data_IF_440708041088
#
_entry.id   IF_440708041088
#
_cell.length_a   1.000
_cell.length_b   1.000
_cell.length_c   1.000
_cell.angle_alpha   90.00
_cell.angle_beta   90.00
_cell.angle_gamma   90.00
#
_symmetry.space_group_name_H-M   'P 1'
#
loop_
_entity.id
_entity.type
_entity.pdbx_description
1 polymer ?
#
# COMPACT_ATOMS: atom_id res chain seq x y z
N UNK A 1 -17.58 -0.89 -9.85
CA UNK A 1 -16.48 -0.49 -8.65
C UNK A 1 -15.17 -0.54 -9.43
N UNK A 2 -14.04 0.49 -10.37
CA UNK A 2 -12.90 0.67 -10.86
C UNK A 2 -11.79 0.70 -9.56
N UNK A 3 -11.18 -0.49 -10.02
CA UNK A 3 -9.93 -0.48 -8.73
C UNK A 3 -9.40 0.74 -8.85
N UNK A 4 -8.68 1.26 -7.67
CA UNK A 4 -7.74 2.40 -7.28
C UNK A 4 -6.74 2.72 -8.33
N UNK A 5 -6.10 3.68 -9.22
CA UNK A 5 -4.82 3.29 -9.74
C UNK A 5 -3.88 3.78 -8.89
N UNK A 6 -2.33 2.64 -8.92
CA UNK A 6 -1.15 2.99 -7.94
C UNK A 6 -0.69 4.65 -8.82
N UNK A 7 0.36 5.05 -7.96
CA UNK A 7 0.51 6.20 -8.37
C UNK A 7 1.98 5.61 -8.66
N UNK A 8 2.40 6.88 -9.04
CA UNK A 8 3.93 6.82 -9.18
C UNK A 8 4.88 7.42 -7.82
N UNK A 9 5.88 6.26 -7.46
CA UNK A 9 6.46 6.43 -5.72
C UNK A 9 7.28 7.29 -5.68
N UNK A 10 7.20 7.40 -4.19
CA UNK A 10 8.44 8.81 -4.14
C UNK A 10 9.54 9.14 -4.84
N UNK A 11 10.07 7.89 -4.47
CA UNK A 11 11.61 7.64 -5.13
C UNK A 11 12.02 6.66 -6.03
N UNK A 12 12.76 7.08 -6.72
CA UNK A 12 13.27 5.77 -8.01
C UNK A 12 13.14 4.40 -7.58
N UNK A 13 12.85 3.57 -8.78
CA UNK A 13 12.68 1.93 -8.28
C UNK A 13 14.78 1.60 -8.19
N UNK A 14 15.13 2.04 -8.56
CA UNK A 14 16.40 1.93 -8.66
C UNK A 14 17.63 2.77 -7.23
N UNK A 15 16.39 3.34 -6.17
CA UNK A 15 17.09 3.77 -5.30
C UNK A 15 17.27 2.67 -4.14
N UNK A 16 18.50 2.86 -3.37
CA UNK A 16 18.68 2.38 -2.44
C UNK A 16 17.93 2.16 -1.69
N UNK A 17 16.70 2.87 -0.93
CA UNK A 17 15.72 2.55 -0.02
C UNK A 17 14.21 1.94 -0.60
N UNK A 18 14.10 1.68 -1.57
CA UNK A 18 13.18 0.98 -2.68
C UNK A 18 13.38 -0.56 -2.21
N UNK A 19 13.11 -0.61 -1.53
CA UNK A 19 13.73 -2.47 -0.89
C UNK A 19 12.35 -3.34 0.00
N UNK A 20 11.31 -2.39 0.02
CA UNK A 20 10.28 -3.10 0.85
C UNK A 20 9.77 -4.35 -0.39
N UNK A 21 8.78 -4.83 0.41
CA UNK A 21 8.46 -6.06 -0.61
C UNK A 21 6.86 -6.22 0.09
N UNK A 22 5.82 -5.45 0.50
CA UNK A 22 4.66 -5.90 1.17
C UNK A 22 4.27 -6.88 1.42
N UNK A 23 5.37 -8.19 1.73
CA UNK A 23 5.26 -9.33 2.71
C UNK A 23 4.78 -9.40 3.68
N UNK A 24 3.23 -9.74 4.18
CA UNK A 24 2.65 -10.05 5.48
C UNK A 24 3.47 -11.44 6.05
N UNK A 25 3.46 -11.60 7.21
CA UNK A 25 3.96 -12.32 7.87
C UNK A 25 3.88 -12.52 9.40
N UNK A 26 3.80 -13.82 10.29
CA UNK A 26 3.36 -13.76 11.51
C UNK A 26 3.96 -12.18 13.15
N UNK A 27 4.77 -11.78 12.11
CA UNK A 27 5.27 -10.49 12.88
C UNK A 27 5.68 -8.98 11.73
N UNK A 28 5.02 -9.34 10.75
CA UNK A 28 4.54 -7.94 10.22
C UNK A 28 3.46 -8.52 9.63
N UNK A 29 2.00 -8.12 10.47
CA UNK A 29 0.58 -8.22 9.99
C UNK A 29 0.42 -7.52 8.58
N UNK A 30 -0.54 -7.73 7.89
CA UNK A 30 -1.19 -6.30 6.97
C UNK A 30 -2.75 -6.24 7.45
N UNK A 31 -2.78 -5.07 7.95
CA UNK A 31 -4.29 -4.51 8.81
C UNK A 31 -4.22 -3.44 7.81
N UNK A 32 -5.67 -2.79 7.93
CA UNK A 32 -6.17 -1.81 7.85
C UNK A 32 -6.69 -1.32 8.40
N UNK A 33 -6.97 0.45 8.42
CA UNK A 33 -7.73 1.24 8.99
C UNK A 33 -9.26 0.83 9.07
N UNK A 34 -10.36 0.80 10.33
CA UNK A 34 -11.70 0.73 9.81
C UNK A 34 -12.23 1.99 9.14
N UNK A 35 -11.23 2.83 9.00
CA UNK A 35 -11.92 4.20 7.61
C UNK A 35 -11.60 4.17 6.41
N UNK A 36 -10.41 3.47 6.18
CA UNK A 36 -10.16 2.96 5.04
C UNK A 36 -11.27 1.30 4.54
N UNK A 37 -11.34 0.71 5.03
CA UNK A 37 -11.87 -0.25 4.90
C UNK A 37 -13.46 -0.09 4.88
N UNK A 38 -13.85 1.32 5.48
CA UNK A 38 -15.61 2.06 5.49
C UNK A 38 -14.96 2.15 3.36
N UNK A 39 -14.02 3.14 3.21
CA UNK A 39 -14.11 3.96 2.33
C UNK A 39 -14.11 3.13 0.98
N UNK A 40 -12.99 2.02 0.76
CA UNK A 40 -12.83 1.67 -0.17
C UNK A 40 -13.39 -0.43 0.05
N UNK A 41 -13.79 -0.75 1.13
CA UNK A 41 -13.74 -2.07 1.35
C UNK A 41 -12.86 -3.11 1.35
N UNK A 42 -12.78 -3.81 1.71
CA UNK A 42 -11.40 -5.16 2.16
C UNK A 42 -10.86 -5.88 0.41
N UNK A 43 -12.20 -5.86 -0.59
CA UNK A 43 -11.68 -6.61 -1.35
C UNK A 43 -11.21 -5.80 -2.22
N UNK A 44 -11.14 -4.51 -2.29
CA UNK A 44 -10.51 -3.15 -2.90
C UNK A 44 -9.06 -3.48 -2.28
N UNK A 45 -8.95 -3.09 -1.11
CA UNK A 45 -7.86 -3.13 -0.58
C UNK A 45 -6.83 -4.13 -0.38
N UNK A 46 -7.48 -5.58 -0.49
CA UNK A 46 -6.61 -6.72 -1.39
C UNK A 46 -6.57 -6.71 -2.44
N UNK A 47 -6.80 -6.08 -3.25
CA UNK A 47 -6.41 -6.28 -5.03
C UNK A 47 -5.43 -5.14 -5.11
N UNK A 48 -5.41 -3.92 -4.03
CA UNK A 48 -4.52 -2.63 -4.34
C UNK A 48 -3.39 -3.45 -3.88
N UNK A 49 -3.33 -4.25 -2.66
CA UNK A 49 -2.00 -4.97 -1.92
C UNK A 49 -1.81 -5.87 -3.00
N UNK A 50 -2.26 -6.90 -3.64
CA UNK A 50 -1.97 -7.70 -4.87
C UNK A 50 -0.95 -7.04 -6.06
N UNK A 51 -1.24 -6.09 -6.32
CA UNK A 51 -0.47 -4.66 -7.06
C UNK A 51 0.52 -4.45 -6.59
N UNK A 52 0.67 -3.91 -5.70
CA UNK A 52 2.03 -4.05 -4.61
C UNK A 52 3.08 -5.13 -4.74
N UNK A 53 2.37 -6.18 -4.57
CA UNK A 53 3.11 -7.43 -4.62
C UNK A 53 3.72 -7.61 -5.98
N UNK A 54 3.74 -7.26 -6.94
CA UNK A 54 3.67 -7.69 -7.89
C UNK A 54 4.32 -6.43 -8.38
N UNK A 55 4.69 -5.26 -8.20
CA UNK A 55 5.33 -4.26 -8.52
C UNK A 55 7.05 -4.43 -7.71
N UNK A 56 6.58 -4.82 -6.56
CA UNK A 56 7.68 -5.66 -5.21
C UNK A 56 8.53 -6.27 -6.14
N UNK A 57 7.99 -7.46 -6.61
CA UNK A 57 8.89 -8.64 -7.19
C UNK A 57 9.46 -8.18 -8.85
N UNK A 58 8.82 -7.48 -9.51
CA UNK A 58 8.90 -6.83 -10.74
C UNK A 58 10.22 -6.09 -10.24
N UNK A 59 10.26 -4.78 -9.17
CA UNK A 59 11.53 -4.03 -9.57
C UNK A 59 12.49 -4.48 -8.09
N UNK A 60 12.43 -5.96 -7.35
CA UNK A 60 12.95 -5.97 -6.43
C UNK A 60 13.00 -5.24 -5.51
N UNK A 61 11.68 -4.59 -4.87
CA UNK A 61 11.63 -3.41 -4.03
C UNK A 61 10.89 -2.24 -4.50
N UNK A 62 10.47 -1.75 -3.76
CA UNK A 62 9.79 -0.59 -4.09
C UNK A 62 9.90 0.32 -2.63
N UNK A 63 8.98 1.68 -2.49
CA UNK A 63 9.17 2.43 -1.39
C UNK A 63 8.45 2.23 -0.27
N UNK A 64 8.44 2.64 0.84
CA UNK A 64 7.94 1.91 2.08
C UNK A 64 6.28 2.46 1.61
N UNK A 65 6.21 4.01 1.36
CA UNK A 65 4.78 4.73 0.95
C UNK A 65 4.83 4.34 -0.59
N UNK A 66 3.29 4.30 -0.62
CA UNK A 66 2.13 3.62 -1.73
C UNK A 66 1.18 4.29 -1.63
N UNK A 67 0.90 4.91 -2.44
CA UNK A 67 -0.54 6.10 -2.94
C UNK A 67 -1.41 5.07 -3.60
N UNK A 68 -2.50 4.66 -3.95
CA UNK A 68 -3.46 4.40 -4.58
C UNK A 68 -4.56 5.92 -4.45
N UNK A 69 -4.85 6.16 -6.14
CA UNK A 69 -5.87 7.41 -6.64
C UNK A 69 -6.88 6.96 -6.78
N UNK A 70 -8.44 7.22 -6.75
CA UNK A 70 -9.69 7.12 -7.09
C UNK A 70 -10.24 8.06 -7.29
N UNK A 71 -11.11 8.23 -8.80
CA UNK A 71 -12.10 9.47 -8.92
C UNK A 71 -13.44 9.20 -8.51
N UNK A 72 -13.47 8.06 -7.74
CA UNK A 72 -14.84 7.62 -7.20
C UNK A 72 -14.70 8.04 -5.19
N UNK A 73 -13.38 8.34 -5.26
CA UNK A 73 -13.64 8.29 -3.63
C UNK A 73 -12.77 9.48 -3.10
N UNK A 74 -12.95 10.56 -2.17
CA UNK A 74 -12.56 11.65 -2.21
C UNK A 74 -10.90 11.68 -1.06
N UNK A 75 -10.35 10.63 -1.03
CA UNK A 75 -9.06 10.30 -0.18
C UNK A 75 -8.09 9.41 -0.81
N UNK A 76 -7.05 9.60 -1.00
CA UNK A 76 -6.19 8.73 -1.29
C UNK A 76 -6.53 7.11 -0.79
N UNK A 77 -6.15 6.39 -1.09
CA UNK A 77 -5.44 4.82 -0.48
C UNK A 77 -3.87 4.53 0.11
N UNK A 78 -3.55 4.95 0.92
CA UNK A 78 -2.08 5.08 1.07
C UNK A 78 -1.70 3.68 1.86
N UNK A 79 -0.58 2.98 1.36
CA UNK A 79 0.07 1.36 2.16
C UNK A 79 1.02 2.10 2.31
N UNK A 80 1.86 1.89 3.78
CA UNK A 80 3.12 1.78 4.54
C UNK A 80 3.59 0.27 4.74
N UNK A 81 4.64 0.16 4.27
CA UNK A 81 5.25 -0.91 5.03
C UNK A 81 6.23 -0.37 5.93
N UNK A 82 6.17 -0.63 7.17
CA UNK A 82 6.81 -0.80 8.52
C UNK A 82 8.30 -1.08 8.51
N UNK A 83 8.74 -0.60 8.82
CA UNK A 83 10.63 -1.73 9.18
C UNK A 83 10.15 -3.15 10.31
N UNK A 84 11.45 -3.30 9.96
CA UNK A 84 11.54 -4.54 11.19
C UNK A 84 10.48 -4.92 12.29
N UNK A 85 9.52 -5.58 11.83
CA UNK A 85 8.35 -5.80 13.75
C UNK A 85 7.36 -4.70 13.46
N UNK A 86 7.31 -3.91 12.64
CA UNK A 86 6.08 -3.31 12.18
C UNK A 86 5.22 -4.36 11.65
N UNK A 87 3.98 -2.90 11.05
CA UNK A 87 3.07 -3.73 9.96
C UNK A 87 2.90 -3.56 8.93
N UNK A 88 2.17 -4.06 7.75
CA UNK A 88 2.29 -3.46 6.42
C UNK A 88 0.71 -2.87 6.99
N UNK A 89 0.42 -1.52 6.65
CA UNK A 89 -1.34 -0.75 6.53
C UNK A 89 -1.30 -0.44 5.74
N UNK A 90 -2.67 -0.58 5.46
CA UNK A 90 -3.87 0.35 4.77
C UNK A 90 -4.78 1.53 5.59
N UNK A 91 -4.28 2.77 5.09
CA UNK A 91 -5.27 3.86 5.94
C UNK A 91 -5.35 5.28 4.75
N UNK A 92 -6.14 5.69 5.50
CA UNK A 92 -6.81 7.14 4.70
C UNK A 92 -5.01 8.21 4.68
N UNK A 93 -5.35 9.00 3.64
CA UNK A 93 -4.26 10.29 4.33
C UNK A 93 -4.27 10.97 5.29
N UNK A 94 -5.50 10.97 5.84
CA UNK A 94 -6.26 11.58 7.21
C UNK A 94 -5.91 10.80 8.14
N UNK A 95 -5.49 9.42 8.35
CA UNK A 95 -5.60 8.69 9.29
C UNK A 95 -3.97 9.02 9.61
N UNK A 96 -3.29 9.46 8.82
CA UNK A 96 -1.63 9.48 8.91
C UNK A 96 -1.00 10.55 10.41
#
# INVERSE_FOLDING_TARGET
MSLPTLKSQEIPYDDPESTNMFLPGPKKPFVATPAAIEMYSEEVILACWQVLRQQADLHQGIDYLQVFESSEHPENLWFIEDGSGGAITALLASDY
#
